data_IF_780624209588
#
_entry.id   IF_780624209588
#
_cell.length_a   1.000
_cell.length_b   1.000
_cell.length_c   1.000
_cell.angle_alpha   90.00
_cell.angle_beta   90.00
_cell.angle_gamma   90.00
#
_symmetry.space_group_name_H-M   'P 1'
#
loop_
_entity.id
_entity.type
_entity.pdbx_description
1 polymer ?
#
# COMPACT_ATOMS: atom_id res chain seq x y z
N UNK A 1 8.61 -13.13 -6.58
CA UNK A 1 8.20 -12.81 -5.51
C UNK A 1 9.20 -12.35 -4.30
N UNK A 2 9.50 -10.98 -4.37
CA UNK A 2 10.36 -10.05 -4.00
C UNK A 2 9.74 -10.03 -2.30
N UNK A 3 8.94 -10.29 -1.89
CA UNK A 3 8.57 -10.14 -0.14
C UNK A 3 7.43 -9.61 0.02
N UNK A 4 7.09 -8.83 1.44
CA UNK A 4 6.28 -7.89 1.51
C UNK A 4 6.04 -6.71 1.00
N UNK A 5 5.24 -5.76 0.12
CA UNK A 5 5.31 -4.52 -0.32
C UNK A 5 4.51 -3.73 0.15
N UNK A 6 4.85 -2.41 0.58
CA UNK A 6 3.85 -1.58 1.20
C UNK A 6 4.15 -0.68 -0.28
N UNK A 7 2.53 -0.35 -0.48
CA UNK A 7 2.04 0.23 -1.25
C UNK A 7 1.56 1.79 -0.96
N UNK A 8 1.89 2.93 -1.29
CA UNK A 8 1.05 4.15 -0.65
C UNK A 8 1.04 4.90 -1.62
N UNK A 9 -0.89 5.34 -1.57
CA UNK A 9 -1.25 5.76 -2.72
C UNK A 9 -1.70 7.45 -2.56
N UNK A 10 -2.31 8.27 -3.46
CA UNK A 10 -2.64 9.23 -3.23
C UNK A 10 -3.84 9.62 -3.69
N UNK A 11 -4.51 10.87 -2.81
CA UNK A 11 -6.29 10.75 -2.94
C UNK A 11 -6.77 11.29 -4.21
N UNK A 12 -6.13 11.45 -5.24
CA UNK A 12 -6.71 12.19 -6.54
C UNK A 12 -7.52 11.26 -7.68
N UNK A 13 -6.69 9.88 -7.21
CA UNK A 13 -7.36 8.48 -8.27
C UNK A 13 -7.18 7.45 -7.42
N UNK A 14 -7.90 7.20 -6.18
CA UNK A 14 -7.95 6.31 -5.08
C UNK A 14 -8.07 4.77 -5.78
N UNK A 15 -9.24 4.62 -6.89
CA UNK A 15 -9.24 3.15 -7.20
C UNK A 15 -7.78 2.83 -7.76
N UNK A 16 -7.38 3.68 -8.79
CA UNK A 16 -6.54 3.22 -9.92
C UNK A 16 -5.23 3.02 -9.82
N UNK A 17 -4.72 4.18 -8.73
CA UNK A 17 -3.58 4.25 -8.29
C UNK A 17 -3.26 3.33 -7.27
N UNK A 18 -4.42 2.61 -6.41
CA UNK A 18 -4.82 1.47 -5.57
C UNK A 18 -4.43 0.23 -6.70
N UNK A 19 -5.12 0.20 -7.50
CA UNK A 19 -5.08 -1.22 -8.26
C UNK A 19 -4.20 -1.31 -9.42
N UNK A 20 -3.49 0.03 -9.80
CA UNK A 20 -2.03 0.05 -10.54
C UNK A 20 -1.01 -0.52 -9.75
N UNK A 21 -0.91 -0.25 -8.53
CA UNK A 21 0.17 -1.11 -7.68
C UNK A 21 -0.35 -2.55 -7.29
N UNK A 22 -1.42 -2.75 -6.56
CA UNK A 22 -1.73 -3.94 -5.94
C UNK A 22 -1.26 -5.32 -7.22
N UNK A 23 -2.03 -5.08 -8.58
CA UNK A 23 -2.18 -5.91 -9.50
C UNK A 23 -0.83 -6.23 -9.80
N UNK A 24 0.21 -5.72 -10.19
CA UNK A 24 1.52 -6.17 -10.60
C UNK A 24 2.45 -7.17 -9.04
N UNK A 25 2.41 -6.43 -8.43
CA UNK A 25 2.34 -7.15 -7.11
C UNK A 25 2.12 -8.54 -6.74
N UNK A 26 0.94 -8.45 -6.60
CA UNK A 26 -0.13 -10.21 -6.77
C UNK A 26 0.10 -10.64 -7.92
N UNK A 27 0.59 -10.00 -9.29
CA UNK A 27 1.29 -11.43 -10.51
C UNK A 27 2.47 -11.64 -10.36
N UNK A 28 3.39 -10.70 -9.65
CA UNK A 28 5.02 -11.33 -8.96
C UNK A 28 4.80 -12.35 -8.03
N UNK A 29 3.95 -12.82 -7.28
CA UNK A 29 3.37 -13.36 -6.28
C UNK A 29 4.08 -12.76 -4.78
N UNK A 30 3.59 -11.35 -4.82
CA UNK A 30 3.82 -10.85 -3.43
C UNK A 30 2.97 -10.55 -2.81
N UNK A 31 2.98 -10.69 -1.39
CA UNK A 31 1.80 -9.98 -0.03
C UNK A 31 2.03 -8.33 -0.51
N UNK A 32 0.85 -7.66 -0.03
CA UNK A 32 0.64 -5.90 -0.16
C UNK A 32 0.34 -5.51 1.16
N UNK A 33 0.83 -4.33 1.77
CA UNK A 33 0.10 -3.39 2.86
C UNK A 33 -0.54 -2.16 1.83
N UNK A 34 -1.54 -2.12 1.58
CA UNK A 34 -1.94 -0.68 1.16
C UNK A 34 -2.14 0.44 2.18
N UNK A 35 -1.26 1.42 2.14
CA UNK A 35 -1.85 2.46 3.07
C UNK A 35 -2.58 3.80 2.08
N UNK A 36 -3.73 3.92 1.86
CA UNK A 36 -4.27 4.75 1.01
C UNK A 36 -3.94 6.49 1.85
N UNK A 37 -4.50 7.23 0.94
CA UNK A 37 -4.95 8.57 1.60
C UNK A 37 -5.70 8.50 2.62
N UNK A 38 -5.65 9.26 3.46
CA UNK A 38 -7.00 9.78 4.73
C UNK A 38 -8.00 10.06 4.13
N UNK A 39 -7.78 10.66 3.11
CA UNK A 39 -9.38 11.69 2.54
C UNK A 39 -9.94 10.97 1.77
N UNK A 40 -9.67 9.33 1.21
CA UNK A 40 -10.34 8.61 0.39
C UNK A 40 -10.11 7.17 0.80
N UNK A 41 -10.04 6.85 1.85
CA UNK A 41 -9.90 5.21 2.63
C UNK A 41 -10.97 4.67 2.50
N UNK A 42 -12.18 4.69 1.92
CA UNK A 42 -13.46 3.79 1.40
C UNK A 42 -13.32 3.33 0.28
N UNK A 43 -12.67 4.04 -0.87
CA UNK A 43 -12.47 3.44 -2.00
C UNK A 43 -11.27 1.99 -2.02
N UNK A 44 -10.21 2.05 -0.50
CA UNK A 44 -9.42 1.00 -0.44
C UNK A 44 -9.83 -0.23 -0.10
N UNK A 45 -11.10 0.17 1.10
CA UNK A 45 -12.00 -0.94 1.66
C UNK A 45 -12.89 -1.63 0.66
N UNK A 46 -13.28 -1.19 -0.50
CA UNK A 46 -14.20 -1.22 -0.99
C UNK A 46 -13.29 -2.53 -2.11
N UNK A 47 -12.61 -2.08 -2.36
CA UNK A 47 -11.62 -2.92 -3.11
C UNK A 47 -11.09 -3.95 -2.38
N UNK A 48 -10.85 -4.08 -1.22
CA UNK A 48 -10.15 -5.34 -0.34
C UNK A 48 -11.53 -6.27 -0.31
N UNK A 49 -12.69 -5.71 -0.29
CA UNK A 49 -13.52 -6.52 0.06
C UNK A 49 -13.70 -7.37 -1.58
N UNK A 50 -13.67 -6.41 -2.96
CA UNK A 50 -13.58 -7.24 -3.96
C UNK A 50 -12.36 -8.48 -4.30
N UNK A 51 -11.19 -8.17 -3.77
CA UNK A 51 -10.35 -8.67 -3.38
C UNK A 51 -10.36 -10.51 -2.81
N UNK A 52 -10.71 -9.89 -1.81
CA UNK A 52 -11.16 -11.03 -0.39
C UNK A 52 -12.59 -12.25 -1.54
N UNK A 53 -13.68 -11.12 -2.27
CA UNK A 53 -14.52 -11.99 -3.27
C UNK A 53 -14.04 -12.61 -4.58
N UNK A 54 -13.41 -12.14 -4.82
CA UNK A 54 -12.42 -12.57 -5.96
C UNK A 54 -11.58 -13.71 -5.74
N UNK A 55 -11.77 -14.11 -4.42
CA UNK A 55 -10.50 -15.24 -3.90
C UNK A 55 -8.72 -15.04 -3.52
N UNK A 56 -8.95 -14.01 -3.33
CA UNK A 56 -7.33 -13.40 -3.01
C UNK A 56 -7.05 -14.04 -1.54
N UNK A 57 -6.42 -14.90 -1.14
CA UNK A 57 -6.04 -15.61 0.60
C UNK A 57 -6.05 -14.44 1.53
N UNK A 58 -6.67 -14.74 2.60
CA UNK A 58 -6.66 -13.67 3.57
C UNK A 58 -4.97 -13.56 3.65
N UNK A 59 -4.67 -12.40 4.19
CA UNK A 59 -3.59 -11.58 4.35
C UNK A 59 -2.69 -11.34 3.29
N UNK A 60 -3.38 -11.57 2.20
CA UNK A 60 -2.42 -11.36 1.12
C UNK A 60 -2.84 -9.40 0.73
N UNK A 61 -3.78 -8.98 0.91
CA UNK A 61 -3.72 -7.66 0.56
C UNK A 61 -4.33 -7.48 1.80
N UNK A 62 -3.45 -6.82 2.38
CA UNK A 62 -3.97 -5.91 3.93
C UNK A 62 -4.53 -4.08 3.70
N UNK A 63 -4.97 -3.39 4.01
CA UNK A 63 -5.41 -2.16 4.11
C UNK A 63 -5.26 -1.69 5.04
N UNK A 64 -4.36 -0.93 5.61
CA UNK A 64 -4.18 0.42 6.85
C UNK A 64 -4.24 1.59 6.62
N UNK A 65 -5.12 2.07 7.32
CA UNK A 65 -5.60 3.93 7.24
C UNK A 65 -4.99 4.14 8.52
N UNK A 66 -4.55 5.54 8.74
CA UNK A 66 -4.24 6.48 9.57
C UNK A 66 -4.84 7.88 9.74
N UNK A 67 -4.55 8.83 10.52
CA UNK A 67 -4.96 10.04 10.44
C UNK A 67 -3.38 10.56 10.74
N UNK A 68 -2.57 9.08 11.53
CA UNK A 68 -0.65 9.45 11.60
C UNK A 68 0.46 9.08 10.50
N UNK A 69 0.39 9.42 9.38
CA UNK A 69 0.85 8.24 8.20
C UNK A 69 2.67 8.57 8.74
N UNK A 70 3.08 9.33 8.89
CA UNK A 70 4.43 9.22 9.19
C UNK A 70 5.01 8.10 10.08
N UNK A 71 4.49 8.07 11.67
CA UNK A 71 4.95 6.74 12.27
C UNK A 71 4.49 5.01 11.96
N UNK A 72 3.17 5.22 11.68
CA UNK A 72 2.99 4.11 10.36
C UNK A 72 3.87 3.37 9.69
N UNK A 73 3.88 4.45 8.37
CA UNK A 73 5.23 4.51 7.46
C UNK A 73 6.41 3.92 8.04
N UNK A 74 6.69 4.35 9.06
CA UNK A 74 8.14 4.20 9.32
C UNK A 74 8.74 2.88 10.15
N UNK A 75 7.05 2.47 10.85
CA UNK A 75 7.26 1.49 11.38
C UNK A 75 7.23 -0.02 10.36
N UNK A 76 6.50 0.25 9.51
CA UNK A 76 6.25 -0.95 8.58
C UNK A 76 7.32 -0.59 7.84
N UNK A 77 8.19 0.12 7.29
CA UNK A 77 9.86 0.19 6.46
C UNK A 77 10.63 0.05 7.54
N UNK A 78 10.81 0.39 8.66
CA UNK A 78 11.94 -0.86 9.62
C UNK A 78 11.71 -2.14 9.52
N UNK A 79 10.50 -3.14 9.61
CA UNK A 79 10.35 -4.66 9.17
C UNK A 79 11.32 -5.16 8.41
N UNK A 80 12.17 -5.95 8.70
CA UNK A 80 12.73 -6.42 7.72
C UNK A 80 12.51 -7.40 6.77
N UNK A 81 10.82 -7.66 6.64
CA UNK A 81 10.19 -8.76 5.97
C UNK A 81 9.80 -7.50 4.97
N UNK A 82 9.62 -6.71 4.93
CA UNK A 82 9.25 -5.48 3.78
C UNK A 82 10.06 -5.41 2.82
N UNK A 83 9.83 -5.53 1.64
CA UNK A 83 10.99 -5.62 0.61
C UNK A 83 10.89 -4.75 -0.48
N UNK A 84 9.46 -4.15 -0.67
CA UNK A 84 9.62 -3.19 -1.57
C UNK A 84 8.55 -2.15 -1.01
N UNK A 85 9.37 -0.90 -1.14
CA UNK A 85 8.06 0.31 -0.87
C UNK A 85 7.84 1.05 -2.34
N UNK A 86 6.27 1.18 -2.83
CA UNK A 86 5.73 1.90 -3.87
C UNK A 86 5.17 2.91 -3.45
N UNK A 87 5.48 4.37 -3.81
CA UNK A 87 5.03 5.46 -3.24
C UNK A 87 4.51 6.33 -4.65
N UNK A 88 3.65 7.10 -4.47
CA UNK A 88 2.89 8.10 -5.48
C UNK A 88 2.34 8.98 -4.37
N UNK A 89 2.99 9.88 -4.64
CA UNK A 89 2.19 11.15 -4.08
C UNK A 89 3.48 12.39 -3.98
N UNK A 90 3.22 13.76 -3.09
CA UNK A 90 4.55 14.73 -3.47
C UNK A 90 6.29 14.71 -3.50
N UNK A 91 6.74 15.21 -3.89
CA UNK A 91 8.20 14.88 -3.85
C UNK A 91 8.81 15.04 -2.69
N UNK A 92 8.46 16.11 -2.11
CA UNK A 92 8.83 15.83 -0.60
C UNK A 92 9.26 14.89 -0.05
N UNK A 93 7.46 14.34 0.36
CA UNK A 93 6.94 12.54 1.00
C UNK A 93 8.02 12.11 0.17
N UNK A 94 8.12 11.19 -0.92
CA UNK A 94 8.97 10.63 -1.23
C UNK A 94 10.15 10.37 -1.36
N UNK A 95 10.76 12.32 -1.37
CA UNK A 95 12.64 12.32 -1.06
C UNK A 95 12.69 11.72 0.69
N UNK A 96 11.92 11.84 1.54
CA UNK A 96 12.01 11.76 2.83
C UNK A 96 11.67 10.18 3.38
N UNK A 97 10.79 9.35 2.47
CA UNK A 97 10.31 7.61 2.38
C UNK A 97 11.89 7.10 2.18
N UNK A 98 12.55 7.70 1.03
CA UNK A 98 13.74 7.23 0.41
C UNK A 98 14.93 7.20 1.49
N UNK A 99 14.59 8.17 2.12
CA UNK A 99 16.17 8.42 2.93
C UNK A 99 15.75 7.34 4.05
N UNK A 100 14.36 6.71 3.99
CA UNK A 100 13.99 5.37 5.51
C UNK A 100 13.69 3.79 4.82
N UNK A 101 13.63 4.32 3.76
CA UNK A 101 13.80 2.67 3.13
C UNK A 101 14.95 1.48 2.28
#
# INVERSE_FOLDING_TARGET
PIGICVLITPWNFPAAMATRKIAPALAAGCTVILKPASETPLTAYALAALYSEAGVPDGVVNVLTTSTPGPLTSAMLADPRVRKLSFTGSTGVGRALLAEA
#
